data_IF_503894967600
#
_entry.id   IF_503894967600
#
_cell.length_a   1.000
_cell.length_b   1.000
_cell.length_c   1.000
_cell.angle_alpha   90.00
_cell.angle_beta   90.00
_cell.angle_gamma   90.00
#
_symmetry.space_group_name_H-M   'P 1'
#
loop_
_entity.id
_entity.type
_entity.pdbx_description
1 polymer ?
#
# COMPACT_ATOMS: atom_id res chain seq x y z
N UNK A 1 6.35 -11.67 8.87
CA UNK A 1 7.26 -10.64 8.03
C UNK A 1 5.83 -10.79 7.33
N UNK A 2 5.56 -9.10 6.50
CA UNK A 2 4.80 -8.71 5.79
C UNK A 2 4.34 -9.83 4.51
N UNK A 3 5.53 -10.32 3.77
CA UNK A 3 5.28 -11.18 2.97
C UNK A 3 4.25 -12.60 3.16
N UNK A 4 4.89 -13.09 4.53
CA UNK A 4 3.97 -13.77 4.90
C UNK A 4 2.30 -13.65 4.86
N UNK A 5 1.88 -12.66 5.41
CA UNK A 5 0.55 -12.36 5.91
C UNK A 5 -0.27 -12.18 4.30
N UNK A 6 0.94 -11.38 3.06
CA UNK A 6 -0.17 -11.06 1.86
C UNK A 6 -0.34 -12.65 1.14
N UNK A 7 1.09 -13.68 1.42
CA UNK A 7 0.39 -14.94 0.80
C UNK A 7 -0.79 -15.60 1.10
N UNK A 8 -1.28 -14.83 2.67
CA UNK A 8 -2.05 -16.25 3.12
C UNK A 8 -3.44 -15.72 3.21
N UNK A 9 -3.80 -14.25 2.58
CA UNK A 9 -4.91 -13.64 2.35
C UNK A 9 -5.52 -12.58 1.36
N UNK A 10 -6.35 -12.21 0.60
CA UNK A 10 -6.39 -11.57 0.18
C UNK A 10 -7.27 -9.94 0.57
N UNK A 11 -6.62 -8.44 0.16
CA UNK A 11 -6.89 -7.13 0.24
C UNK A 11 -7.35 -6.74 -0.71
N UNK A 12 -8.33 -6.02 -0.44
CA UNK A 12 -8.60 -4.70 -1.27
C UNK A 12 -7.96 -3.49 -1.20
N UNK A 13 -7.10 -3.16 -0.50
CA UNK A 13 -5.81 -2.01 -0.16
C UNK A 13 -5.20 -2.73 0.91
N UNK A 14 -3.98 -2.20 0.66
CA UNK A 14 -2.85 -2.23 1.57
C UNK A 14 -2.42 -0.67 2.54
N UNK A 15 -2.36 -0.19 2.79
CA UNK A 15 -1.21 0.24 3.62
C UNK A 15 -0.24 0.07 3.78
N UNK A 16 0.81 0.82 3.53
CA UNK A 16 2.28 -0.35 3.49
C UNK A 16 3.19 1.28 4.26
N UNK A 17 3.86 0.89 5.25
CA UNK A 17 5.12 1.60 5.90
C UNK A 17 6.46 1.26 5.11
N UNK A 18 6.86 2.37 4.71
CA UNK A 18 8.29 2.23 3.74
C UNK A 18 9.61 1.93 5.00
N UNK A 19 9.11 2.64 6.09
CA UNK A 19 9.95 2.25 7.30
C UNK A 19 9.74 1.45 8.06
N UNK A 20 9.91 -0.33 7.65
CA UNK A 20 9.45 -1.41 8.33
C UNK A 20 10.41 -2.09 9.31
N UNK A 21 10.00 -2.26 9.97
CA UNK A 21 11.74 -3.03 11.19
C UNK A 21 12.44 -4.16 10.36
N UNK A 22 11.38 -5.20 10.00
CA UNK A 22 12.04 -6.24 8.93
C UNK A 22 12.64 -5.70 7.52
N UNK A 23 12.17 -4.47 7.15
CA UNK A 23 13.01 -4.38 5.85
C UNK A 23 12.34 -3.18 4.98
N UNK A 24 12.60 -2.90 3.45
CA UNK A 24 11.90 -1.67 2.75
C UNK A 24 10.19 -2.40 2.21
N UNK A 25 9.54 -1.20 2.75
CA UNK A 25 7.89 -1.19 1.77
C UNK A 25 8.04 -1.68 0.70
N UNK A 26 9.22 -1.08 -0.07
CA UNK A 26 9.44 -1.03 -1.43
C UNK A 26 9.87 -2.42 -1.76
N UNK A 27 10.16 -3.44 -1.06
CA UNK A 27 10.51 -4.41 -1.78
C UNK A 27 9.22 -5.40 -1.15
N UNK A 28 8.32 -5.01 -0.90
CA UNK A 28 7.21 -5.96 -0.51
C UNK A 28 6.25 -5.70 -1.61
N UNK A 29 6.04 -4.14 -1.78
CA UNK A 29 5.36 -3.85 -3.31
C UNK A 29 5.78 -4.37 -4.65
N UNK A 30 7.13 -4.27 -4.47
CA UNK A 30 8.45 -5.33 -5.75
C UNK A 30 7.56 -6.97 -5.64
N UNK A 31 7.30 -7.64 -4.54
CA UNK A 31 7.73 -8.78 -4.44
C UNK A 31 5.75 -9.13 -4.55
N UNK A 32 4.80 -8.35 -4.47
CA UNK A 32 3.40 -8.36 -4.69
C UNK A 32 3.30 -8.45 -6.39
N UNK A 33 3.78 -7.28 -6.90
CA UNK A 33 3.84 -6.91 -8.47
C UNK A 33 4.54 -8.75 -8.75
N UNK A 34 5.30 -8.85 -8.74
CA UNK A 34 6.00 -9.71 -9.22
C UNK A 34 5.28 -11.27 -9.08
N UNK A 35 4.45 -11.65 -8.25
CA UNK A 35 3.28 -12.60 -8.20
C UNK A 35 1.96 -12.60 -8.30
N UNK A 36 2.05 -11.27 -9.26
CA UNK A 36 0.83 -10.89 -9.64
C UNK A 36 -0.59 -10.40 -8.33
N UNK A 37 -0.11 -10.09 -7.39
CA UNK A 37 -1.10 -9.46 -6.57
C UNK A 37 -1.23 -7.71 -7.18
N UNK A 38 -2.08 -7.37 -7.60
CA UNK A 38 -2.23 -6.33 -7.84
C UNK A 38 -3.22 -5.44 -7.22
N UNK A 39 -3.36 -5.96 -5.91
CA UNK A 39 -4.04 -5.17 -4.71
C UNK A 39 -3.80 -3.64 -4.61
N UNK A 40 -4.28 -2.37 -4.64
CA UNK A 40 -4.00 -1.20 -4.37
C UNK A 40 -3.01 -0.95 -3.39
N UNK A 41 -1.68 -0.48 -3.43
CA UNK A 41 -0.53 -0.29 -2.07
C UNK A 41 -0.44 1.29 -2.20
N UNK A 42 -0.53 1.69 -0.65
CA UNK A 42 -0.25 3.52 -0.73
C UNK A 42 0.77 3.13 0.70
N UNK A 43 1.89 3.83 -0.15
CA UNK A 43 3.17 3.83 0.98
C UNK A 43 2.43 4.68 2.15
N UNK A 44 3.16 4.68 3.16
CA UNK A 44 2.89 5.01 3.94
C UNK A 44 4.73 5.71 4.31
N UNK A 45 4.64 7.03 5.00
CA UNK A 45 6.30 7.27 5.34
C UNK A 45 6.50 8.66 5.96
N UNK A 46 7.93 8.61 7.00
CA UNK A 46 7.62 9.83 7.80
C UNK A 46 8.58 11.11 7.00
N UNK A 47 8.84 11.02 5.67
CA UNK A 47 9.65 11.82 5.11
C UNK A 47 8.89 11.96 3.67
N UNK A 48 8.85 13.14 2.84
CA UNK A 48 7.89 13.94 2.15
C UNK A 48 8.69 14.59 0.65
N UNK A 49 9.50 14.02 0.23
CA UNK A 49 10.42 14.18 -1.14
C UNK A 49 10.32 13.61 -2.27
N UNK A 50 9.79 13.94 -2.67
CA UNK A 50 9.48 14.16 -4.32
C UNK A 50 10.40 12.27 -4.72
N UNK A 51 11.47 12.68 -4.58
CA UNK A 51 12.16 11.52 -5.16
C UNK A 51 11.60 9.57 -4.11
N UNK A 52 11.00 10.23 -3.23
CA UNK A 52 11.15 9.02 -2.17
C UNK A 52 9.41 8.60 -2.60
N UNK A 53 8.62 9.36 -3.29
CA UNK A 53 7.23 9.16 -3.69
C UNK A 53 7.72 8.66 -5.38
N UNK A 54 8.43 8.76 -5.77
CA UNK A 54 8.64 8.72 -7.20
C UNK A 54 9.70 7.06 -6.96
N UNK A 55 10.13 6.47 -6.31
CA UNK A 55 10.71 5.14 -5.95
C UNK A 55 9.90 4.76 -5.34
N UNK A 56 8.80 5.08 -4.73
CA UNK A 56 7.61 4.43 -4.23
C UNK A 56 6.67 3.85 -5.22
N UNK A 57 6.06 4.61 -6.48
CA UNK A 57 5.70 4.73 -7.12
C UNK A 57 6.48 3.67 -8.37
N UNK A 58 7.50 4.11 -8.58
CA UNK A 58 8.53 3.08 -9.21
C UNK A 58 8.62 1.36 -9.03
N UNK A 59 8.50 1.48 -7.65
CA UNK A 59 8.39 -0.18 -6.82
C UNK A 59 6.57 -0.62 -6.63
N UNK A 60 5.66 0.01 -7.77
CA UNK A 60 4.62 -0.25 -8.00
C UNK A 60 3.59 -0.17 -7.28
N UNK A 61 4.12 0.81 -6.09
CA UNK A 61 2.54 1.43 -5.16
C UNK A 61 1.86 2.29 -6.02
N UNK A 62 0.50 2.93 -5.87
CA UNK A 62 -0.58 3.75 -6.20
C UNK A 62 -0.55 4.53 -5.63
N UNK A 63 -0.59 5.12 -4.21
CA UNK A 63 -0.65 6.20 -3.90
C UNK A 63 0.62 6.56 -2.64
N UNK A 64 0.54 7.46 -1.97
CA UNK A 64 1.61 8.24 -1.18
C UNK A 64 1.02 8.56 0.17
N UNK A 65 1.28 8.75 1.49
CA UNK A 65 0.77 9.25 2.61
C UNK A 65 2.28 9.57 3.16
N UNK A 66 2.10 10.85 4.01
CA UNK A 66 3.16 11.27 4.33
C UNK A 66 2.45 11.18 6.55
N UNK A 67 3.51 10.86 6.79
CA UNK A 67 3.04 11.13 8.83
C UNK A 67 3.02 12.46 8.98
N UNK A 68 2.29 12.85 10.19
CA UNK A 68 1.14 11.91 10.42
C UNK A 68 0.18 11.81 9.90
N UNK A 69 -0.76 10.66 9.86
CA UNK A 69 -1.88 10.69 8.53
C UNK A 69 -3.50 10.73 10.02
N UNK A 70 -3.93 11.83 9.69
CA UNK A 70 -5.35 12.35 9.93
C UNK A 70 -6.20 11.46 9.48
N UNK A 71 -7.41 11.43 10.28
CA UNK A 71 -8.76 10.57 10.03
C UNK A 71 -9.52 11.51 8.43
N UNK A 72 -9.23 12.67 8.33
CA UNK A 72 -9.54 13.14 6.64
C UNK A 72 -8.61 12.62 5.73
N UNK A 73 -7.22 12.77 5.40
CA UNK A 73 -6.45 12.08 4.92
C UNK A 73 -6.56 10.97 4.52
N UNK A 74 -6.87 9.86 5.69
CA UNK A 74 -7.19 8.02 5.53
C UNK A 74 -8.47 8.00 4.86
N UNK A 75 -9.47 9.11 5.20
CA UNK A 75 -10.74 8.45 4.66
C UNK A 75 -10.64 9.29 2.73
N UNK A 76 -9.66 10.49 2.63
CA UNK A 76 -9.73 10.18 1.50
C UNK A 76 -9.21 9.30 0.37
N UNK A 77 -7.81 8.67 0.75
CA UNK A 77 -7.16 7.62 0.25
C UNK A 77 -7.77 6.33 0.04
N UNK A 78 -9.09 6.54 1.29
CA UNK A 78 -9.68 5.29 1.05
C UNK A 78 -10.93 5.36 0.03
N UNK A 79 -11.36 6.46 0.01
CA UNK A 79 -12.56 6.83 -1.24
C UNK A 79 -11.89 6.49 -2.56
N UNK A 80 -10.19 7.18 -2.32
CA UNK A 80 -9.61 6.97 -4.23
C UNK A 80 -8.97 5.59 -3.93
N UNK A 81 -8.37 4.61 -3.43
CA UNK A 81 -8.10 3.69 -3.61
C UNK A 81 -8.81 1.94 -3.52
N UNK A 82 -9.99 1.89 -2.30
CA UNK A 82 -10.60 1.14 -2.23
C UNK A 82 -10.87 0.53 -3.89
N UNK A 83 -11.28 -0.43 -3.86
CA UNK A 83 -12.01 -0.90 -5.43
C UNK A 83 -13.58 -0.45 -4.91
N UNK A 84 -14.46 0.08 -6.05
CA UNK A 84 -15.62 0.37 -5.75
C UNK A 84 -16.92 -1.04 -5.18
N UNK A 85 -17.14 -1.15 -4.51
CA UNK A 85 -17.33 -2.11 -3.35
C UNK A 85 -18.46 -3.31 -4.36
N UNK A 86 -18.57 -3.51 -5.10
CA UNK A 86 -19.83 -4.06 -4.83
C UNK A 86 -19.41 -5.78 -3.46
N UNK A 87 -20.24 -5.13 -2.79
CA UNK A 87 -20.73 -5.37 -1.37
C UNK A 87 -21.43 -6.79 -1.25
N UNK A 88 -21.21 -7.77 -2.10
CA UNK A 88 -21.84 -8.79 -2.23
C UNK A 88 -20.62 -9.95 -3.32
N UNK A 89 -20.46 -11.04 -2.71
CA UNK A 89 -19.84 -12.38 -2.81
C UNK A 89 -18.33 -12.67 -2.67
N UNK A 90 -17.71 -12.57 -1.77
CA UNK A 90 -16.92 -13.68 -1.23
C UNK A 90 -17.77 -14.31 -0.47
N UNK A 91 -17.54 -15.77 -0.99
CA UNK A 91 -18.47 -17.38 -0.18
C UNK A 91 -17.44 -17.84 0.35
#
# INVERSE_FOLDING_TARGET
STIQLLGQSTFDLVLLDLGLPDGDGRSVSRWMRAHGIDTPVVALTAAAFEEEKESAFAAGMNGFLTKPITQDILQQALAEFLPGGDGRARQ
#
